data_IF_588944788399
#
_entry.id   IF_588944788399
#
_cell.length_a   1.000
_cell.length_b   1.000
_cell.length_c   1.000
_cell.angle_alpha   90.00
_cell.angle_beta   90.00
_cell.angle_gamma   90.00
#
_symmetry.space_group_name_H-M   'P 1'
#
loop_
_entity.id
_entity.type
_entity.pdbx_description
1 polymer ?
#
# COMPACT_ATOMS: atom_id res chain seq x y z
N UNK A 1 8.41 -41.73 -7.20
CA UNK A 1 8.85 -40.53 -6.06
C UNK A 1 7.79 -39.66 -6.14
N UNK A 2 6.95 -40.20 -5.02
CA UNK A 2 5.82 -38.89 -4.43
C UNK A 2 7.04 -38.98 -3.26
N UNK A 3 7.73 -37.66 -2.99
CA UNK A 3 8.76 -37.37 -2.53
C UNK A 3 7.64 -37.15 -0.68
N UNK A 4 8.47 -37.22 0.38
CA UNK A 4 8.14 -37.68 1.53
C UNK A 4 7.66 -36.22 2.23
N UNK A 5 7.80 -34.76 0.97
CA UNK A 5 7.35 -33.34 1.85
C UNK A 5 5.81 -32.98 2.12
N UNK A 6 5.13 -34.30 1.99
CA UNK A 6 3.56 -34.08 2.36
C UNK A 6 3.09 -34.65 4.11
N UNK A 7 4.27 -34.81 4.72
CA UNK A 7 3.87 -34.68 5.62
C UNK A 7 5.29 -34.05 7.19
N UNK A 8 6.16 -33.12 6.71
CA UNK A 8 6.06 -32.59 7.73
C UNK A 8 5.43 -30.95 7.98
N UNK A 9 4.50 -31.42 9.23
CA UNK A 9 4.06 -30.32 9.92
C UNK A 9 5.02 -29.25 9.86
N UNK A 10 4.12 -28.20 9.21
CA UNK A 10 4.18 -26.74 8.67
C UNK A 10 3.67 -25.98 9.69
N UNK A 11 4.66 -25.95 10.56
CA UNK A 11 4.18 -25.16 12.00
C UNK A 11 4.35 -23.81 11.72
N UNK A 12 2.89 -23.53 11.54
CA UNK A 12 3.04 -21.77 11.41
C UNK A 12 3.64 -21.38 12.68
N UNK A 13 4.45 -20.51 12.96
CA UNK A 13 4.63 -20.00 13.88
C UNK A 13 4.83 -18.14 13.85
N UNK A 14 4.25 -17.88 15.21
CA UNK A 14 4.15 -16.15 14.49
C UNK A 14 5.95 -15.55 14.76
N UNK A 15 5.82 -14.93 13.54
CA UNK A 15 7.11 -15.08 13.29
C UNK A 15 7.57 -12.95 13.39
N UNK A 16 8.56 -12.88 13.10
CA UNK A 16 8.84 -11.38 13.56
C UNK A 16 8.09 -10.93 12.29
N UNK A 17 7.82 -11.30 10.90
CA UNK A 17 6.79 -10.52 10.17
C UNK A 17 5.58 -10.47 10.42
N UNK A 18 4.91 -11.59 11.52
CA UNK A 18 3.49 -11.45 11.89
C UNK A 18 3.37 -10.08 12.64
N UNK A 19 4.23 -10.05 13.33
CA UNK A 19 4.34 -8.60 14.28
C UNK A 19 4.34 -7.64 14.20
N UNK A 20 5.83 -7.75 12.93
CA UNK A 20 5.80 -5.93 12.45
C UNK A 20 5.08 -5.78 11.45
N UNK A 21 4.79 -6.84 10.38
CA UNK A 21 4.24 -6.67 8.98
C UNK A 21 2.30 -6.51 9.37
N UNK A 22 2.14 -7.21 10.81
CA UNK A 22 0.08 -7.34 10.55
C UNK A 22 0.33 -6.91 12.33
N UNK A 23 0.51 -6.68 13.08
CA UNK A 23 0.09 -6.61 14.25
C UNK A 23 0.70 -5.05 14.75
N UNK A 24 1.68 -4.63 14.31
CA UNK A 24 2.12 -3.00 14.61
C UNK A 24 1.04 -2.18 13.41
N UNK A 25 1.35 -2.93 12.26
CA UNK A 25 0.42 -1.27 11.70
C UNK A 25 -1.47 -1.92 11.83
N UNK A 26 -2.25 -2.96 12.14
CA UNK A 26 -3.13 -2.51 12.48
C UNK A 26 -3.50 -1.81 13.99
N UNK A 27 -2.53 -2.14 15.06
CA UNK A 27 -2.71 -1.56 16.31
C UNK A 27 -2.06 -0.07 15.97
N UNK A 28 -1.56 0.07 15.09
CA UNK A 28 -1.29 2.21 14.49
C UNK A 28 -2.34 2.52 14.09
N UNK A 29 -3.03 1.97 13.21
CA UNK A 29 -4.51 2.30 12.82
C UNK A 29 -5.60 2.09 13.76
N UNK A 30 -5.70 1.38 15.02
CA UNK A 30 -6.97 1.80 15.88
C UNK A 30 -6.44 2.60 16.71
N UNK A 31 -5.29 2.75 17.42
CA UNK A 31 -5.06 3.72 18.47
C UNK A 31 -4.94 5.40 17.61
N UNK A 32 -4.17 5.68 16.20
CA UNK A 32 -4.48 7.22 15.56
C UNK A 32 -5.91 7.34 15.26
N UNK A 33 -6.79 6.54 14.83
CA UNK A 33 -8.37 6.69 14.76
C UNK A 33 -8.86 6.84 16.05
N UNK A 34 -8.52 6.29 16.70
CA UNK A 34 -9.16 7.02 18.69
C UNK A 34 -8.52 8.00 18.78
N UNK A 35 -7.16 8.31 18.75
CA UNK A 35 -6.49 9.66 19.40
C UNK A 35 -7.36 10.70 18.02
N UNK A 36 -8.29 10.38 17.12
CA UNK A 36 -8.28 11.35 16.25
C UNK A 36 -9.88 11.47 17.13
N UNK A 37 -10.78 10.64 17.12
CA UNK A 37 -11.55 10.72 17.86
C UNK A 37 -11.88 11.57 19.11
N UNK A 38 -10.68 11.36 19.76
CA UNK A 38 -10.78 11.70 21.36
C UNK A 38 -10.51 13.49 20.69
N UNK A 39 -9.49 13.15 19.78
CA UNK A 39 -9.27 15.36 20.00
C UNK A 39 -10.58 15.85 19.12
N UNK A 40 -11.41 15.24 18.23
CA UNK A 40 -12.48 16.03 17.85
C UNK A 40 -13.64 15.70 18.76
N UNK A 41 -13.76 14.89 19.50
CA UNK A 41 -14.74 15.14 20.98
C UNK A 41 -14.61 16.17 21.76
N UNK A 42 -13.01 16.65 22.04
CA UNK A 42 -12.56 17.50 22.50
C UNK A 42 -13.10 18.79 22.59
N UNK A 43 -12.47 19.24 20.95
CA UNK A 43 -12.60 20.52 20.68
C UNK A 43 -13.57 20.64 19.92
N UNK A 44 -14.34 19.90 19.41
CA UNK A 44 -15.76 20.61 18.66
C UNK A 44 -17.18 20.26 19.34
N UNK A 45 -17.21 18.90 20.07
CA UNK A 45 -18.46 18.56 20.34
C UNK A 45 -18.57 18.27 21.58
N UNK A 46 -18.78 18.78 22.71
CA UNK A 46 -19.19 18.31 23.91
C UNK A 46 -20.56 17.78 24.18
N UNK A 47 -21.24 17.73 23.22
CA UNK A 47 -22.82 17.05 22.93
C UNK A 47 -22.49 15.64 22.34
N UNK A 48 -23.59 14.84 23.21
CA UNK A 48 -23.66 13.85 23.20
C UNK A 48 -24.20 12.66 22.18
N UNK A 49 -24.16 13.64 21.06
CA UNK A 49 -25.33 13.35 19.82
C UNK A 49 -24.39 13.11 18.50
N UNK A 50 -22.41 12.95 18.84
CA UNK A 50 -21.54 12.79 18.05
C UNK A 50 -21.75 11.56 18.10
N UNK A 51 -20.86 11.01 15.92
CA UNK A 51 -20.89 9.71 15.68
C UNK A 51 -19.05 9.32 16.22
N UNK A 52 -18.76 8.98 17.20
CA UNK A 52 -17.92 8.82 17.66
C UNK A 52 -17.13 7.05 18.10
N UNK A 53 -17.73 6.07 17.18
CA UNK A 53 -17.97 4.96 16.94
C UNK A 53 -16.32 3.91 18.05
N UNK A 54 -15.70 4.78 18.19
CA UNK A 54 -14.10 3.74 18.69
C UNK A 54 -14.06 4.50 19.80
N UNK A 55 -14.62 5.82 20.15
CA UNK A 55 -14.40 6.16 21.65
C UNK A 55 -15.43 6.04 22.21
N UNK A 56 -16.99 5.66 21.57
CA UNK A 56 -17.60 5.34 22.61
C UNK A 56 -17.90 4.02 22.70
N UNK A 57 -16.96 2.98 21.97
CA UNK A 57 -16.65 1.24 22.63
C UNK A 57 -15.53 1.55 23.41
N UNK A 58 -14.58 2.37 23.27
CA UNK A 58 -13.85 2.49 24.56
C UNK A 58 -14.63 3.16 26.00
N UNK A 59 -15.18 4.03 25.86
CA UNK A 59 -15.98 4.49 27.05
C UNK A 59 -17.19 3.39 27.56
N UNK A 60 -17.54 2.46 26.58
CA UNK A 60 -18.80 1.80 27.14
C UNK A 60 -17.65 0.19 28.38
N UNK A 61 -16.12 0.15 27.25
CA UNK A 61 -14.95 -0.69 27.54
C UNK A 61 -14.53 -0.09 29.34
N UNK A 62 -14.36 1.57 29.26
CA UNK A 62 -13.62 1.72 30.42
C UNK A 62 -15.20 1.78 31.70
N UNK A 63 -16.30 1.60 31.23
CA UNK A 63 -17.22 1.37 32.03
C UNK A 63 -17.46 0.18 32.80
N UNK A 64 -16.56 -0.77 32.19
CA UNK A 64 -16.62 -2.39 32.84
C UNK A 64 -15.17 -2.47 33.59
N UNK A 65 -14.04 -1.94 33.53
CA UNK A 65 -12.86 -1.74 33.91
C UNK A 65 -13.26 -0.62 35.33
N UNK A 66 -14.15 -0.10 35.40
CA UNK A 66 -13.68 1.16 36.32
C UNK A 66 -14.93 0.64 37.64
N UNK A 67 -15.38 -0.60 37.45
CA UNK A 67 -16.70 -0.94 38.46
C UNK A 67 -15.69 -1.48 39.41
N UNK A 68 -16.17 -1.76 40.90
CA UNK A 68 -15.36 -2.23 41.59
C UNK A 68 -15.70 -3.71 41.65
N UNK A 69 -16.52 -4.42 40.70
CA UNK A 69 -16.93 -5.47 40.59
C UNK A 69 -16.10 -5.88 39.32
N UNK A 70 -15.55 -5.69 38.84
CA UNK A 70 -14.82 -5.75 37.36
C UNK A 70 -13.90 -7.35 37.79
N UNK A 71 -14.52 -8.25 37.11
CA UNK A 71 -13.66 -9.56 36.82
C UNK A 71 -12.64 -9.10 36.21
N UNK A 72 -11.01 -9.24 36.82
CA UNK A 72 -9.96 -9.57 36.01
C UNK A 72 -9.80 -10.40 34.64
N UNK A 73 -11.05 -11.41 34.63
CA UNK A 73 -10.98 -12.52 33.81
C UNK A 73 -11.79 -11.94 31.97
N UNK A 74 -13.11 -10.52 32.66
CA UNK A 74 -13.42 -10.18 31.55
C UNK A 74 -12.32 -9.16 30.85
N UNK A 75 -11.43 -8.53 31.77
CA UNK A 75 -10.23 -7.62 31.27
C UNK A 75 -8.95 -8.35 30.38
N UNK A 76 -8.50 -9.90 30.30
CA UNK A 76 -7.95 -10.40 29.97
C UNK A 76 -8.79 -10.87 28.63
N UNK A 77 -10.26 -11.11 28.55
CA UNK A 77 -10.62 -11.40 27.34
C UNK A 77 -10.85 -10.13 26.26
N UNK A 78 -11.32 -8.89 27.12
CA UNK A 78 -11.10 -7.91 26.26
C UNK A 78 -9.51 -7.25 25.09
N UNK A 79 -8.65 -7.69 26.15
CA UNK A 79 -7.41 -7.33 25.83
C UNK A 79 -6.95 -8.57 24.58
N UNK A 80 -7.50 -10.03 24.69
CA UNK A 80 -7.52 -10.47 23.50
C UNK A 80 -8.29 -10.47 22.18
N UNK A 81 -9.41 -9.70 22.58
CA UNK A 81 -10.04 -9.59 21.62
C UNK A 81 -9.36 -8.18 20.82
N UNK A 82 -8.95 -7.25 21.32
CA UNK A 82 -7.95 -5.93 20.88
C UNK A 82 -7.39 -6.30 20.09
N UNK A 83 -6.19 -7.58 20.78
CA UNK A 83 -5.13 -8.19 20.32
C UNK A 83 -5.30 -9.08 19.10
N UNK A 84 -6.44 -9.41 18.69
CA UNK A 84 -7.06 -10.44 17.67
C UNK A 84 -7.82 -9.05 16.37
N UNK A 85 -8.03 -8.05 16.63
CA UNK A 85 -8.90 -7.51 15.81
C UNK A 85 -7.56 -6.55 15.19
N UNK A 86 -6.81 -6.58 16.23
CA UNK A 86 -5.55 -5.39 15.44
C UNK A 86 -5.07 -6.39 14.55
N UNK A 87 -4.74 -7.53 14.69
CA UNK A 87 -3.65 -8.31 13.67
C UNK A 87 -4.75 -8.90 12.91
N UNK A 88 -5.93 -8.88 12.89
CA UNK A 88 -6.93 -8.84 11.64
C UNK A 88 -6.93 -8.12 10.51
N UNK A 89 -7.08 -6.69 11.48
CA UNK A 89 -7.23 -5.34 10.81
C UNK A 89 -5.67 -5.24 10.00
N UNK A 90 -4.70 -5.88 10.55
CA UNK A 90 -3.27 -5.73 10.08
C UNK A 90 -2.75 -6.45 8.74
N UNK A 91 -4.07 -7.56 9.04
CA UNK A 91 -3.80 -8.54 7.84
C UNK A 91 -4.55 -7.56 6.81
N UNK A 92 -5.47 -7.17 6.54
CA UNK A 92 -6.11 -6.48 5.84
C UNK A 92 -5.73 -5.28 5.02
N UNK A 93 -4.93 -4.10 6.02
CA UNK A 93 -4.14 -3.58 5.62
C UNK A 93 -2.92 -4.10 4.98
N UNK A 94 -2.32 -5.12 5.26
CA UNK A 94 -1.34 -6.01 4.66
C UNK A 94 -1.69 -6.20 3.15
N UNK A 95 -2.76 -6.01 3.00
CA UNK A 95 -3.50 -6.76 1.42
C UNK A 95 -3.55 -5.46 0.93
N UNK A 96 -4.66 -4.73 1.27
CA UNK A 96 -4.79 -3.74 0.70
C UNK A 96 -2.93 -2.70 -0.11
N UNK A 97 -2.47 -3.04 0.65
CA UNK A 97 -0.96 -2.20 0.67
C UNK A 97 0.23 -2.97 -0.36
N UNK A 98 0.02 -4.33 -0.51
CA UNK A 98 0.58 -5.58 -1.11
C UNK A 98 -0.64 -4.89 -2.87
N UNK A 99 -1.41 -5.01 -2.66
CA UNK A 99 -2.34 -4.80 -3.86
C UNK A 99 -2.29 -3.22 -4.48
N UNK A 100 -2.21 -2.11 -3.72
CA UNK A 100 -2.23 -0.62 -4.01
C UNK A 100 -0.72 -0.11 -4.16
N UNK A 101 -0.22 -0.34 -3.51
CA UNK A 101 1.48 0.09 -3.65
C UNK A 101 2.50 -0.87 -4.11
N UNK A 102 2.53 -2.09 -4.00
CA UNK A 102 3.40 -2.87 -4.66
C UNK A 102 2.52 -3.66 -5.62
N UNK A 103 1.21 -4.00 -6.36
CA UNK A 103 1.28 -4.46 -7.67
C UNK A 103 0.65 -3.33 -8.20
N UNK A 104 0.12 -2.34 -8.33
CA UNK A 104 -0.31 -1.25 -8.83
C UNK A 104 0.64 -0.32 -9.06
N UNK A 105 0.91 0.72 -7.99
CA UNK A 105 1.79 1.32 -8.31
C UNK A 105 3.60 0.77 -7.88
N UNK A 106 3.83 0.20 -7.85
CA UNK A 106 5.44 -0.53 -8.21
C UNK A 106 5.25 -1.28 -9.43
N UNK A 107 4.23 -2.29 -9.62
CA UNK A 107 4.22 -2.34 -10.37
C UNK A 107 4.13 -2.19 -12.14
N UNK A 108 2.73 -0.77 -12.05
CA UNK A 108 2.72 0.00 -13.36
C UNK A 108 3.01 1.28 -13.12
N UNK A 109 3.47 2.27 -12.38
CA UNK A 109 3.73 3.37 -12.02
C UNK A 109 5.42 3.15 -12.00
N UNK A 110 5.84 2.55 -11.33
CA UNK A 110 7.30 3.06 -10.89
C UNK A 110 8.36 2.14 -11.71
N UNK A 111 7.89 1.03 -12.06
CA UNK A 111 8.06 -0.43 -12.61
C UNK A 111 9.24 -0.75 -11.49
N UNK A 112 9.07 -2.87 -11.78
CA UNK A 112 9.95 -3.22 -10.48
C UNK A 112 11.00 -3.27 -10.78
N UNK A 113 11.96 -3.21 -9.36
CA UNK A 113 13.36 -3.07 -9.25
C UNK A 113 14.47 -3.65 -10.35
N UNK A 114 14.13 -5.39 -10.60
CA UNK A 114 14.55 -6.10 -11.81
C UNK A 114 14.64 -5.21 -13.27
N UNK A 115 13.40 -4.60 -13.72
CA UNK A 115 13.48 -4.11 -14.70
C UNK A 115 14.47 -2.70 -14.85
N UNK A 116 14.16 -1.91 -14.19
CA UNK A 116 15.31 -0.90 -13.86
C UNK A 116 16.64 -0.98 -13.67
N UNK A 117 17.08 -1.81 -12.38
CA UNK A 117 17.91 -1.81 -12.23
C UNK A 117 19.03 -2.74 -12.87
N UNK A 118 18.51 -3.59 -13.72
CA UNK A 118 19.04 -4.75 -14.64
C UNK A 118 19.10 -3.92 -16.18
N UNK A 119 18.22 -2.64 -16.20
CA UNK A 119 17.93 -1.75 -17.68
C UNK A 119 17.61 -3.64 -18.80
N UNK A 120 16.48 -3.97 -18.25
CA UNK A 120 15.86 -4.88 -19.01
C UNK A 120 14.84 -3.88 -19.77
N UNK A 121 15.20 -4.09 -20.87
CA UNK A 121 14.13 -3.93 -22.19
C UNK A 121 12.57 -4.91 -21.83
N UNK A 122 11.64 -4.40 -21.11
CA UNK A 122 10.10 -4.73 -20.95
C UNK A 122 9.48 -4.88 -22.70
N UNK A 123 9.41 -6.17 -23.52
CA UNK A 123 9.17 -6.25 -24.36
C UNK A 123 7.11 -6.52 -23.71
N UNK A 124 7.07 -6.64 -23.03
CA UNK A 124 5.58 -6.82 -22.31
C UNK A 124 5.01 -5.73 -22.75
N UNK A 125 3.95 -5.81 -23.95
CA UNK A 125 3.17 -5.03 -24.71
C UNK A 125 2.57 -4.16 -23.51
N UNK A 126 2.35 -3.03 -23.51
CA UNK A 126 1.42 -2.60 -22.27
C UNK A 126 -0.02 -3.13 -22.76
N UNK A 127 -0.54 -4.03 -21.94
CA UNK A 127 -2.12 -4.71 -22.35
C UNK A 127 -2.61 -3.98 -21.89
N UNK A 128 -3.91 -3.92 -22.81
CA UNK A 128 -5.15 -3.64 -22.04
C UNK A 128 -5.64 -2.81 -20.71
N UNK A 129 -4.98 -4.48 -19.40
CA UNK A 129 -4.93 -4.07 -18.10
C UNK A 129 -4.28 -2.94 -17.60
N UNK A 130 -2.98 -2.45 -18.08
CA UNK A 130 -2.20 -1.60 -18.03
C UNK A 130 -2.77 -0.14 -18.44
N UNK A 131 -3.68 0.10 -18.85
CA UNK A 131 -4.19 1.25 -18.72
C UNK A 131 -4.99 1.38 -17.91
N UNK A 132 -6.13 0.21 -17.74
CA UNK A 132 -6.92 0.16 -16.74
C UNK A 132 -6.19 0.16 -15.59
N UNK A 133 -5.44 -0.01 -14.91
CA UNK A 133 -4.49 -0.24 -13.84
C UNK A 133 -3.90 1.35 -13.16
N UNK A 134 -3.57 2.17 -14.42
CA UNK A 134 -2.92 3.41 -14.60
C UNK A 134 -3.78 4.39 -14.25
N UNK A 135 -5.32 3.93 -15.00
CA UNK A 135 -6.18 4.81 -14.47
C UNK A 135 -6.79 5.10 -12.84
N UNK A 136 -6.77 3.54 -12.46
CA UNK A 136 -6.63 3.35 -11.45
C UNK A 136 -5.99 4.11 -10.37
N UNK A 137 -4.83 3.90 -10.67
CA UNK A 137 -3.91 5.24 -9.87
C UNK A 137 -4.34 6.38 -10.05
N UNK A 138 -4.70 6.63 -11.24
CA UNK A 138 -5.05 8.37 -11.63
C UNK A 138 -5.93 8.55 -10.17
N UNK A 139 -7.57 7.78 -10.51
CA UNK A 139 -8.45 8.30 -9.81
C UNK A 139 -8.51 8.30 -8.24
N UNK A 140 -7.77 7.11 -7.72
CA UNK A 140 -7.39 7.02 -6.39
C UNK A 140 -6.34 8.59 -6.64
N UNK A 141 -5.53 8.65 -6.70
CA UNK A 141 -4.70 10.27 -6.56
C UNK A 141 -5.57 11.80 -6.62
N UNK A 142 -6.49 11.89 -7.67
CA UNK A 142 -7.36 12.63 -7.62
C UNK A 142 -8.63 12.81 -6.07
N UNK A 143 -8.87 11.40 -6.11
CA UNK A 143 -9.79 11.09 -4.59
C UNK A 143 -9.14 12.08 -4.13
N UNK A 144 -7.99 11.22 -4.04
CA UNK A 144 -7.28 12.24 -2.69
C UNK A 144 -6.82 13.53 -2.41
N UNK A 145 -6.31 13.72 -3.38
CA UNK A 145 -6.16 15.48 -4.04
C UNK A 145 -6.98 16.19 -3.30
N UNK A 146 -8.91 15.83 -3.86
CA UNK A 146 -9.83 16.32 -3.59
C UNK A 146 -10.70 16.25 -2.19
N UNK A 147 -10.15 14.96 -1.36
CA UNK A 147 -10.36 14.63 -0.36
C UNK A 147 -9.32 15.57 0.72
N UNK A 148 -8.36 16.59 0.50
CA UNK A 148 -6.99 16.82 1.01
C UNK A 148 -7.99 18.46 1.19
N UNK A 149 -8.44 18.83 -0.36
CA UNK A 149 -9.05 20.36 -0.69
C UNK A 149 -10.20 20.43 -0.10
N UNK A 150 -10.87 19.15 0.09
CA UNK A 150 -12.10 19.14 1.10
C UNK A 150 -11.91 19.53 2.44
N UNK A 151 -10.72 19.48 3.23
CA UNK A 151 -10.69 19.94 4.30
C UNK A 151 -10.57 21.26 4.52
N UNK A 152 -10.04 22.66 3.37
CA UNK A 152 -9.79 23.74 3.09
C UNK A 152 -10.77 24.55 2.87
N UNK A 153 -11.80 23.61 1.59
CA UNK A 153 -13.39 24.19 1.59
C UNK A 153 -14.20 23.81 1.96
N UNK A 154 -14.98 24.94 2.21
CA UNK A 154 -16.44 25.05 2.51
C UNK A 154 -17.35 24.18 2.20
N UNK A 155 -16.95 23.82 0.80
CA UNK A 155 -18.37 23.41 0.15
C UNK A 155 -18.40 21.65 -0.24
N UNK A 156 -19.07 21.02 0.87
CA UNK A 156 -19.29 19.25 1.14
C UNK A 156 -19.90 19.23 -0.68
N UNK A 157 -20.70 19.71 -1.03
CA UNK A 157 -21.38 19.43 -2.53
C UNK A 157 -20.31 19.35 -3.44
N UNK A 158 -19.18 20.08 -3.80
CA UNK A 158 -18.52 19.42 -4.51
C UNK A 158 -17.46 18.37 -4.59
N UNK A 159 -17.52 18.17 -2.87
CA UNK A 159 -16.59 17.11 -2.86
C UNK A 159 -17.75 15.61 -3.12
N UNK A 160 -19.08 16.12 -2.52
CA UNK A 160 -19.89 14.47 -3.08
C UNK A 160 -20.05 14.38 -4.36
N UNK A 161 -19.99 15.46 -5.16
CA UNK A 161 -19.83 15.47 -6.78
C UNK A 161 -19.01 14.32 -7.14
N UNK A 162 -17.93 14.87 -6.45
CA UNK A 162 -16.47 14.29 -7.44
C UNK A 162 -16.64 12.87 -7.09
N UNK A 163 -16.90 11.99 -5.60
CA UNK A 163 -16.60 11.11 -5.44
C UNK A 163 -17.40 10.56 -6.12
N UNK A 164 -19.03 10.77 -6.68
CA UNK A 164 -19.72 10.43 -7.13
C UNK A 164 -19.28 10.04 -8.62
N UNK A 165 -18.64 11.21 -8.95
CA UNK A 165 -17.72 10.97 -10.51
C UNK A 165 -16.76 10.08 -10.51
N UNK A 166 -15.77 9.68 -9.67
CA UNK A 166 -14.73 9.21 -9.41
C UNK A 166 -15.37 7.13 -8.81
N UNK A 167 -16.78 7.21 -8.36
CA UNK A 167 -17.12 6.13 -8.31
C UNK A 167 -17.78 5.50 -9.79
N UNK A 168 -18.56 6.31 -10.55
CA UNK A 168 -18.77 6.35 -11.94
C UNK A 168 -17.21 5.98 -13.14
N UNK A 169 -16.35 6.77 -12.16
CA UNK A 169 -15.15 6.13 -13.18
C UNK A 169 -14.48 4.87 -12.79
N UNK A 170 -14.58 4.26 -11.87
CA UNK A 170 -14.43 3.22 -11.39
C UNK A 170 -15.52 2.07 -11.79
N UNK A 171 -16.34 2.07 -11.75
CA UNK A 171 -17.27 1.09 -12.40
C UNK A 171 -17.59 1.75 -13.90
N UNK A 172 -17.39 2.24 -14.66
CA UNK A 172 -17.12 2.18 -16.19
C UNK A 172 -15.60 1.83 -16.54
N UNK A 173 -14.58 1.89 -15.50
CA UNK A 173 -13.53 1.05 -15.96
C UNK A 173 -13.90 -0.36 -15.65
N UNK A 174 -14.47 -0.68 -14.37
CA UNK A 174 -14.48 -2.55 -13.71
C UNK A 174 -15.27 -3.12 -15.16
N UNK A 175 -16.26 -2.56 -15.67
CA UNK A 175 -16.82 -2.31 -16.96
C UNK A 175 -16.17 -2.68 -18.02
N UNK A 176 -15.10 -1.53 -17.95
CA UNK A 176 -14.57 -2.17 -19.38
C UNK A 176 -13.53 -3.49 -19.10
N UNK A 177 -13.02 -3.76 -18.06
CA UNK A 177 -12.16 -4.43 -17.91
C UNK A 177 -13.29 -5.95 -17.99
N UNK A 178 -14.27 -6.15 -17.32
CA UNK A 178 -15.26 -7.33 -17.73
C UNK A 178 -15.69 -7.65 -19.03
N UNK A 179 -16.02 -6.29 -19.96
CA UNK A 179 -16.07 -6.36 -21.41
C UNK A 179 -14.63 -7.52 -22.29
N UNK A 180 -13.57 -6.63 -21.70
CA UNK A 180 -12.54 -7.09 -22.08
C UNK A 180 -12.15 -8.10 -21.67
N UNK A 181 -12.54 -9.04 -21.12
CA UNK A 181 -11.89 -10.23 -20.12
C UNK A 181 -13.06 -11.93 -20.54
N UNK A 182 -13.72 -11.25 -21.59
CA UNK A 182 -14.10 -12.70 -22.30
C UNK A 182 -15.69 -13.22 -21.47
N UNK A 183 -16.13 -13.19 -21.22
CA UNK A 183 -17.78 -13.39 -21.40
C UNK A 183 -18.10 -13.36 -22.38
N UNK A 184 -18.75 -14.55 -23.21
CA UNK A 184 -19.50 -13.69 -23.96
C UNK A 184 -20.76 -13.30 -24.45
N UNK A 185 -21.24 -13.89 -23.46
CA UNK A 185 -22.70 -13.38 -23.16
C UNK A 185 -22.85 -11.47 -23.21
N UNK A 186 -21.62 -10.94 -22.36
CA UNK A 186 -21.65 -9.82 -21.75
C UNK A 186 -20.85 -9.04 -23.20
N UNK A 187 -20.54 -9.77 -23.97
CA UNK A 187 -19.65 -9.13 -24.79
C UNK A 187 -21.21 -8.29 -26.31
N UNK A 188 -22.19 -8.86 -26.29
CA UNK A 188 -22.71 -8.66 -27.15
C UNK A 188 -23.69 -7.27 -26.62
N UNK A 189 -24.07 -7.53 -25.80
CA UNK A 189 -24.82 -6.36 -25.08
C UNK A 189 -24.22 -5.18 -24.59
N UNK A 190 -22.48 -5.47 -25.01
CA UNK A 190 -21.98 -4.19 -25.13
C UNK A 190 -21.19 -3.73 -25.93
N UNK A 191 -20.68 -4.06 -26.78
CA UNK A 191 -20.51 -3.80 -28.42
C UNK A 191 -21.40 -2.38 -28.56
N UNK A 192 -22.80 -2.83 -28.20
CA UNK A 192 -23.16 -1.62 -28.43
C UNK A 192 -23.64 -0.39 -28.00
N UNK A 193 -23.01 -0.39 -26.41
CA UNK A 193 -22.76 0.47 -25.72
C UNK A 193 -20.95 1.40 -25.98
N UNK A 194 -20.34 0.53 -26.38
CA UNK A 194 -18.85 0.86 -27.04
C UNK A 194 -18.91 1.44 -28.16
N UNK A 195 -19.85 1.54 -29.10
CA UNK A 195 -20.31 1.92 -30.08
C UNK A 195 -20.81 3.77 -30.28
N UNK A 196 -21.36 3.97 -28.72
CA UNK A 196 -21.98 5.14 -28.46
C UNK A 196 -20.99 5.82 -27.93
N UNK A 197 -19.94 5.38 -26.92
CA UNK A 197 -19.27 6.23 -26.53
C UNK A 197 -17.43 5.99 -26.58
N UNK A 198 -17.41 6.34 -27.79
CA UNK A 198 -15.91 6.51 -28.18
C UNK A 198 -15.43 8.13 -27.51
N UNK A 199 -15.49 8.53 -26.52
CA UNK A 199 -14.93 9.65 -26.22
C UNK A 199 -13.34 9.22 -25.63
N UNK A 200 -12.54 9.28 -26.25
CA UNK A 200 -11.69 9.18 -26.35
C UNK A 200 -11.27 10.63 -25.54
N UNK A 201 -11.15 11.19 -24.26
CA UNK A 201 -11.05 12.26 -23.55
C UNK A 201 -9.22 12.45 -23.64
N UNK A 202 -9.09 13.17 -24.93
CA UNK A 202 -7.54 13.53 -24.78
C UNK A 202 -6.76 14.38 -23.97
N UNK A 203 -7.60 15.11 -23.35
CA UNK A 203 -6.89 15.46 -22.15
C UNK A 203 -6.65 15.12 -21.09
N UNK A 204 -7.72 14.00 -20.49
CA UNK A 204 -7.60 13.38 -19.55
C UNK A 204 -5.89 12.24 -19.69
N UNK A 205 -5.97 11.51 -21.13
CA UNK A 205 -4.70 11.15 -21.07
C UNK A 205 -3.26 12.17 -21.46
N UNK A 206 -3.38 13.32 -22.05
CA UNK A 206 -2.06 14.11 -21.66
C UNK A 206 -1.87 14.12 -20.31
N UNK A 207 -2.62 15.10 -19.18
CA UNK A 207 -2.56 15.05 -17.86
C UNK A 207 -2.33 14.15 -16.81
N UNK A 208 -2.43 12.33 -17.57
CA UNK A 208 -2.24 11.63 -16.45
C UNK A 208 -0.82 11.60 -16.66
N UNK A 209 -0.73 11.07 -18.10
CA UNK A 209 1.27 10.83 -18.54
C UNK A 209 2.00 12.00 -17.76
N UNK A 210 1.51 13.36 -18.00
CA UNK A 210 2.53 13.98 -17.21
C UNK A 210 2.30 13.99 -15.52
N UNK A 211 1.17 13.56 -14.86
CA UNK A 211 1.11 13.52 -13.18
C UNK A 211 2.33 12.46 -12.85
N UNK A 212 2.00 10.66 -13.75
CA UNK A 212 2.93 10.13 -13.56
C UNK A 212 4.41 10.52 -13.96
N UNK A 213 4.87 11.16 -15.10
CA UNK A 213 6.05 11.80 -15.29
C UNK A 213 6.27 12.53 -14.39
N UNK A 214 5.92 13.19 -13.61
CA UNK A 214 6.24 14.08 -13.03
C UNK A 214 6.14 13.33 -11.72
N UNK A 215 5.18 12.36 -11.21
CA UNK A 215 5.62 11.52 -9.59
C UNK A 215 7.04 10.40 -10.03
N UNK A 216 6.93 10.60 -10.89
CA UNK A 216 8.07 9.52 -11.62
C UNK A 216 9.49 10.26 -11.41
N UNK A 217 9.70 11.51 -12.29
CA UNK A 217 10.61 11.85 -12.07
C UNK A 217 11.06 12.77 -10.89
N UNK A 218 10.50 13.11 -9.75
CA UNK A 218 10.28 13.00 -8.09
C UNK A 218 11.05 11.92 -7.34
N UNK A 219 10.29 11.09 -7.40
CA UNK A 219 10.37 9.50 -6.93
C UNK A 219 11.89 9.30 -7.49
N UNK A 220 12.18 9.26 -8.46
CA UNK A 220 13.45 9.26 -8.91
C UNK A 220 14.65 10.36 -8.53
N UNK A 221 14.46 11.42 -8.74
CA UNK A 221 15.47 11.96 -8.63
C UNK A 221 15.69 12.28 -7.12
N UNK A 222 14.77 12.73 -6.36
CA UNK A 222 14.63 12.51 -4.88
C UNK A 222 14.79 11.12 -3.65
N UNK A 223 14.91 9.90 -4.77
CA UNK A 223 15.06 8.95 -3.97
C UNK A 223 16.35 7.86 -4.18
N UNK A 224 16.67 8.46 -5.51
CA UNK A 224 18.08 7.94 -6.37
C UNK A 224 17.94 6.34 -6.82
N UNK A 225 16.24 6.43 -6.89
CA UNK A 225 15.68 4.92 -7.37
C UNK A 225 16.52 4.55 -8.35
N UNK A 226 15.92 4.81 -9.23
CA UNK A 226 16.51 4.41 -10.63
C UNK A 226 17.92 4.70 -11.11
N UNK A 227 18.71 4.87 -10.28
CA UNK A 227 20.81 4.75 -10.46
C UNK A 227 20.44 2.95 -10.61
N UNK A 228 21.11 2.30 -12.39
CA UNK A 228 20.89 0.99 -12.66
C UNK A 228 22.04 0.68 -12.26
N UNK A 229 22.61 -0.92 -12.10
CA UNK A 229 23.79 -0.97 -11.94
C UNK A 229 24.65 -0.94 -13.36
N UNK A 230 25.88 -0.72 -13.31
CA UNK A 230 27.08 -0.86 -13.67
C UNK A 230 26.40 -1.80 -15.52
N UNK A 231 26.97 -1.43 -16.26
CA UNK A 231 26.39 -2.43 -17.64
C UNK A 231 27.67 -3.75 -17.38
N UNK A 232 28.70 -3.37 -16.74
CA UNK A 232 29.69 -4.55 -16.07
C UNK A 232 29.28 -5.58 -15.48
N UNK A 233 28.50 -4.94 -14.61
CA UNK A 233 27.83 -6.28 -13.60
C UNK A 233 26.81 -6.69 -14.13
N UNK A 234 25.70 -5.60 -14.85
CA UNK A 234 24.35 -6.39 -15.63
C UNK A 234 25.05 -7.99 -16.12
N UNK A 235 26.17 -7.48 -17.07
CA UNK A 235 26.35 -8.54 -18.24
C UNK A 235 26.61 -9.63 -17.47
N UNK A 236 27.28 -9.46 -16.54
CA UNK A 236 28.03 -10.18 -15.35
C UNK A 236 27.10 -11.15 -14.37
N UNK A 237 25.53 -10.67 -13.90
CA UNK A 237 24.67 -10.95 -13.19
C UNK A 237 23.79 -11.77 -14.43
N UNK A 238 24.22 -11.47 -15.41
CA UNK A 238 23.13 -12.23 -16.87
C UNK A 238 23.55 -13.47 -17.09
N UNK A 239 25.36 -13.25 -16.91
CA UNK A 239 25.79 -14.94 -17.57
C UNK A 239 25.44 -15.32 -16.40
N UNK A 240 25.67 -15.00 -14.84
CA UNK A 240 25.59 -15.98 -13.89
C UNK A 240 23.95 -16.39 -13.70
N UNK A 241 22.88 -15.26 -13.66
CA UNK A 241 21.80 -16.08 -13.94
C UNK A 241 21.21 -17.13 -14.70
N UNK A 242 21.78 -16.65 -16.10
CA UNK A 242 21.51 -17.69 -17.41
C UNK A 242 22.28 -19.13 -17.18
N UNK A 243 23.32 -19.39 -16.59
CA UNK A 243 23.68 -20.23 -16.38
C UNK A 243 22.85 -21.13 -15.00
N UNK A 244 22.52 -20.64 -13.75
CA UNK A 244 21.81 -21.11 -12.82
C UNK A 244 20.64 -21.78 -13.51
N UNK A 245 19.97 -20.75 -13.98
CA UNK A 245 18.20 -21.16 -13.80
C UNK A 245 17.94 -21.16 -15.73
N UNK A 246 18.88 -21.74 -16.40
CA UNK A 246 18.60 -21.59 -17.81
C UNK A 246 17.67 -20.85 -18.66
N UNK A 247 17.57 -19.48 -17.67
CA UNK A 247 16.78 -18.65 -18.55
C UNK A 247 17.04 -17.17 -18.65
N UNK A 248 16.86 -15.84 -19.40
CA UNK A 248 17.74 -15.10 -18.54
C UNK A 248 16.56 -14.21 -17.93
N UNK A 249 17.02 -12.84 -16.83
CA UNK A 249 16.01 -12.29 -16.67
C UNK A 249 14.98 -11.66 -17.00
N UNK A 250 14.60 -11.02 -18.36
CA UNK A 250 13.94 -10.91 -19.18
C UNK A 250 12.84 -12.07 -19.37
N UNK A 251 13.28 -12.67 -19.30
CA UNK A 251 12.15 -14.01 -19.89
C UNK A 251 11.24 -14.08 -18.53
N UNK A 252 12.06 -14.07 -17.28
CA UNK A 252 11.57 -14.75 -16.11
C UNK A 252 10.43 -13.61 -15.55
N UNK A 253 10.79 -12.32 -15.66
CA UNK A 253 10.09 -11.39 -15.48
C UNK A 253 10.11 -11.04 -13.38
N UNK A 254 9.14 -10.79 -13.22
CA UNK A 254 9.51 -10.51 -11.42
C UNK A 254 9.79 -11.84 -11.05
N UNK A 255 9.89 -13.07 -11.32
CA UNK A 255 10.27 -14.17 -10.98
C UNK A 255 11.97 -14.06 -10.48
N UNK A 256 12.48 -13.19 -11.26
CA UNK A 256 13.69 -12.90 -11.02
C UNK A 256 14.39 -12.84 -9.67
N UNK A 257 13.44 -12.22 -8.75
CA UNK A 257 13.17 -12.03 -7.68
C UNK A 257 13.32 -13.05 -6.47
N UNK A 258 12.34 -13.79 -6.73
CA UNK A 258 12.30 -15.23 -5.96
C UNK A 258 13.11 -15.98 -6.25
N UNK A 259 13.90 -16.39 -7.73
CA UNK A 259 14.78 -17.30 -8.41
C UNK A 259 16.16 -17.09 -7.12
N UNK A 260 16.31 -15.55 -7.70
CA UNK A 260 17.72 -15.28 -6.89
C UNK A 260 17.68 -15.12 -4.95
N UNK A 261 16.67 -15.07 -4.63
CA UNK A 261 16.54 -15.51 -3.53
C UNK A 261 16.88 -16.45 -2.54
N UNK A 262 15.76 -17.44 -3.58
CA UNK A 262 15.72 -18.82 -3.12
C UNK A 262 17.20 -19.88 -3.24
N UNK A 263 17.80 -19.23 -4.35
CA UNK A 263 19.00 -19.82 -4.59
C UNK A 263 20.16 -19.36 -3.13
N UNK A 264 19.99 -18.11 -3.07
CA UNK A 264 21.14 -17.48 -1.78
C UNK A 264 20.62 -18.16 -0.66
N UNK A 265 19.57 -18.51 -0.43
CA UNK A 265 19.21 -19.07 0.82
C UNK A 265 19.01 -20.78 0.72
N UNK A 266 19.36 -21.38 -0.07
CA UNK A 266 19.97 -22.28 -0.63
C UNK A 266 21.39 -23.14 -0.24
N UNK A 267 21.99 -21.66 -0.84
CA UNK A 267 23.39 -22.05 -0.99
C UNK A 267 23.89 -21.35 0.13
N UNK A 268 23.80 -20.42 0.77
CA UNK A 268 24.43 -19.90 2.05
C UNK A 268 23.19 -19.65 2.84
N UNK A 269 22.28 -20.38 3.86
CA UNK A 269 21.66 -20.47 4.48
C UNK A 269 21.71 -19.07 5.65
N UNK A 270 22.96 -18.76 5.97
CA UNK A 270 23.89 -17.36 7.09
C UNK A 270 22.88 -16.18 6.43
N UNK A 271 22.82 -16.29 5.06
CA UNK A 271 22.42 -14.86 4.73
C UNK A 271 20.96 -14.82 4.97
N UNK A 272 20.36 -15.66 4.88
CA UNK A 272 18.82 -15.93 5.03
C UNK A 272 18.14 -14.52 6.13
N UNK A 273 18.66 -14.92 7.35
CA UNK A 273 18.35 -13.52 7.98
C UNK A 273 18.49 -12.40 7.64
N UNK A 274 19.40 -12.10 7.27
CA UNK A 274 19.98 -10.58 6.48
C UNK A 274 19.16 -10.04 5.54
N UNK A 275 18.66 -11.29 4.62
CA UNK A 275 17.27 -11.12 3.67
C UNK A 275 15.86 -10.86 4.23
N UNK A 276 15.79 -11.63 5.51
CA UNK A 276 14.44 -11.50 5.74
C UNK A 276 14.51 -9.84 6.34
N UNK A 277 15.24 -9.75 6.59
CA UNK A 277 15.60 -8.53 8.10
C UNK A 277 15.47 -7.35 6.98
N UNK A 278 15.72 -7.33 5.92
CA UNK A 278 15.34 -6.35 4.69
C UNK A 278 14.12 -6.43 4.14
N UNK A 279 13.83 -7.77 4.05
CA UNK A 279 12.16 -8.17 3.70
C UNK A 279 11.16 -7.58 4.31
N UNK A 280 11.19 -7.75 5.93
CA UNK A 280 10.43 -7.36 6.73
C UNK A 280 10.55 -6.01 7.10
N UNK A 281 11.54 -4.91 7.24
CA UNK A 281 11.65 -3.68 7.26
C UNK A 281 11.04 -3.21 6.22
N UNK A 282 10.88 -3.32 5.06
CA UNK A 282 10.58 -2.59 3.58
C UNK A 282 8.92 -3.17 3.63
N UNK A 283 8.48 -4.29 4.36
CA UNK A 283 6.73 -4.85 4.08
C UNK A 283 6.75 -4.42 5.56
N UNK A 284 7.18 -4.25 6.13
CA UNK A 284 7.20 -3.04 7.51
C UNK A 284 6.38 -1.32 7.43
N UNK A 285 7.51 -0.82 6.55
CA UNK A 285 7.16 0.37 5.90
C UNK A 285 6.13 0.56 5.19
N UNK A 286 5.96 -0.19 4.36
CA UNK A 286 4.99 -0.37 3.33
C UNK A 286 3.29 -0.68 3.85
N UNK A 287 3.12 -1.39 4.85
CA UNK A 287 2.38 -1.62 5.65
C UNK A 287 1.51 -0.17 6.36
N UNK A 288 2.53 0.14 6.84
CA UNK A 288 2.53 1.39 8.22
C UNK A 288 2.04 2.33 7.43
N UNK A 289 3.16 2.76 6.33
CA UNK A 289 2.59 3.91 5.48
C UNK A 289 0.77 3.96 5.16
N UNK A 290 0.24 2.54 4.92
CA UNK A 290 -0.96 2.45 4.57
C UNK A 290 -1.71 2.47 5.91
N UNK A 291 -1.57 1.88 6.97
CA UNK A 291 -2.30 2.07 8.13
C UNK A 291 -2.37 3.46 8.39
N UNK A 292 -1.49 4.58 8.41
CA UNK A 292 -1.41 5.84 8.56
C UNK A 292 -2.65 6.70 7.64
N UNK A 293 -2.06 5.75 6.68
CA UNK A 293 -3.19 6.81 5.20
C UNK A 293 -4.60 6.34 5.54
N UNK A 294 -5.01 5.10 5.95
CA UNK A 294 -6.29 4.88 6.60
C UNK A 294 -6.67 5.47 7.50
N UNK A 295 -6.07 5.73 8.57
CA UNK A 295 -6.18 6.42 9.45
C UNK A 295 -6.60 8.22 9.70
N UNK A 296 -5.56 8.54 8.45
CA UNK A 296 -5.94 10.11 7.88
C UNK A 296 -7.31 9.82 7.20
N UNK A 297 -7.89 8.85 6.29
CA UNK A 297 -8.79 9.15 5.68
C UNK A 297 -9.98 8.73 6.98
N UNK A 298 -9.63 8.36 7.56
CA UNK A 298 -10.65 8.02 8.51
C UNK A 298 -10.93 9.08 9.41
N UNK A 299 -9.97 9.83 9.86
CA UNK A 299 -10.24 11.51 10.61
C UNK A 299 -11.09 11.98 9.74
N UNK A 300 -10.85 11.77 8.09
CA UNK A 300 -11.77 13.28 7.43
C UNK A 300 -13.40 12.16 7.23
N UNK A 301 -13.30 11.07 6.98
CA UNK A 301 -14.81 10.79 7.16
C UNK A 301 -15.75 11.01 8.34
N UNK A 302 -15.27 10.56 9.85
CA UNK A 302 -15.48 11.04 11.25
C UNK A 302 -15.90 12.94 11.50
N UNK A 303 -14.95 13.33 10.55
CA UNK A 303 -15.09 14.98 10.30
C UNK A 303 -16.71 15.59 9.48
N UNK A 304 -16.53 14.70 8.54
CA UNK A 304 -17.83 14.71 7.36
C UNK A 304 -19.00 14.51 8.13
N UNK A 305 -19.18 13.05 8.54
CA UNK A 305 -20.13 12.49 9.06
C UNK A 305 -21.06 13.99 9.94
N UNK A 306 -20.05 14.35 10.79
CA UNK A 306 -20.13 15.12 11.96
C UNK A 306 -20.70 16.91 11.64
N UNK A 307 -19.69 16.71 10.13
CA UNK A 307 -20.21 18.89 10.07
C UNK A 307 -21.60 18.31 9.39
N UNK A 308 -21.92 17.19 8.71
CA UNK A 308 -22.97 17.19 8.21
C UNK A 308 -24.33 16.84 8.84
N UNK A 309 -24.25 16.83 10.63
CA UNK A 309 -25.14 16.84 11.26
C UNK A 309 -25.52 17.81 11.92
N UNK A 310 -24.77 19.53 12.22
CA UNK A 310 -25.11 20.45 12.97
C UNK A 310 -24.30 21.58 11.80
N UNK A 311 -24.64 22.32 11.49
CA UNK A 311 -24.10 23.59 10.70
C UNK A 311 -23.95 24.43 11.46
N UNK A 312 -23.67 24.20 12.95
CA UNK A 312 -22.60 25.08 13.54
C UNK A 312 -21.61 24.59 14.14
N UNK A 313 -21.17 23.32 13.97
CA UNK A 313 -19.93 22.29 13.44
C UNK A 313 -19.28 22.66 12.25
N UNK A 314 -19.65 23.22 11.58
CA UNK A 314 -19.06 23.65 9.59
C UNK A 314 -18.73 24.93 10.27
N UNK A 315 -19.26 26.16 11.10
CA UNK A 315 -18.37 27.42 11.52
C UNK A 315 -17.65 27.07 12.36
N UNK A 316 -17.60 26.48 13.09
CA UNK A 316 -16.66 26.18 14.19
C UNK A 316 -15.41 25.37 13.71
N UNK A 317 -15.16 24.40 12.84
CA UNK A 317 -14.10 23.49 11.95
C UNK A 317 -13.71 24.79 11.02
N UNK A 318 -14.42 25.42 10.70
CA UNK A 318 -14.09 26.42 9.22
C UNK A 318 -13.44 27.79 10.26
N UNK A 319 -13.58 28.12 11.49
CA UNK A 319 -13.08 29.36 12.16
C UNK A 319 -11.80 29.00 12.27
N UNK A 320 -11.33 30.01 12.13
CA UNK A 320 -9.58 29.94 13.35
C UNK A 320 -9.37 29.99 14.11
N UNK A 321 -10.38 29.32 15.12
CA UNK A 321 -10.14 28.53 16.49
C UNK A 321 -9.07 27.33 16.48
N UNK A 322 -8.19 27.56 17.71
CA UNK A 322 -6.86 27.17 18.07
C UNK A 322 -7.41 25.53 18.02
N UNK A 323 -8.35 25.14 18.47
CA UNK A 323 -8.71 23.69 18.69
C UNK A 323 -8.79 23.38 17.04
N UNK A 324 -9.62 24.12 16.11
CA UNK A 324 -10.01 23.38 14.93
C UNK A 324 -8.79 23.54 14.24
N UNK A 325 -7.98 24.40 14.10
CA UNK A 325 -6.84 24.08 13.55
C UNK A 325 -5.51 23.24 14.17
N UNK A 326 -5.86 23.03 15.17
CA UNK A 326 -4.78 21.79 16.02
C UNK A 326 -5.26 20.83 15.30
N UNK A 327 -6.79 20.02 15.32
CA UNK A 327 -6.95 19.13 14.72
C UNK A 327 -6.56 18.52 13.05
N UNK A 328 -6.93 20.06 12.95
CA UNK A 328 -6.75 19.66 11.20
C UNK A 328 -4.96 19.88 11.41
N UNK A 329 -4.32 20.38 11.77
CA UNK A 329 -2.46 19.93 11.80
C UNK A 329 -2.42 18.91 12.30
N UNK A 330 -3.40 17.91 13.14
CA UNK A 330 -2.94 16.64 13.56
C UNK A 330 -3.22 15.44 12.52
N UNK A 331 -4.38 15.74 11.59
CA UNK A 331 -5.10 14.99 10.86
C UNK A 331 -4.02 15.34 9.16
N UNK A 332 -3.47 16.50 9.10
CA UNK A 332 -2.30 16.79 8.23
C UNK A 332 -0.90 15.64 8.34
N UNK A 333 -0.43 15.80 9.83
CA UNK A 333 0.80 15.42 10.39
C UNK A 333 0.67 13.85 9.84
N UNK A 334 -0.64 13.41 9.91
CA UNK A 334 -1.27 11.79 9.85
C UNK A 334 -0.69 11.38 8.52
N UNK A 335 -1.28 12.44 7.41
CA UNK A 335 -0.74 12.29 6.13
C UNK A 335 0.38 12.20 5.66
N UNK A 336 1.17 13.51 6.06
CA UNK A 336 2.66 13.62 5.98
C UNK A 336 3.86 12.22 6.45
N UNK A 337 3.27 11.49 7.59
CA UNK A 337 4.22 10.74 8.23
C UNK A 337 3.54 9.64 7.30
N UNK A 338 2.18 9.13 6.82
CA UNK A 338 1.49 8.27 5.70
C UNK A 338 3.08 8.43 4.58
N UNK A 339 3.14 9.52 4.08
CA UNK A 339 4.08 10.03 3.34
C UNK A 339 5.39 9.71 3.29
N UNK A 340 6.20 10.30 4.61
CA UNK A 340 7.38 9.67 4.97
C UNK A 340 7.60 8.49 4.58
N UNK A 341 6.79 7.43 5.27
CA UNK A 341 6.84 6.10 5.64
C UNK A 341 6.83 5.40 4.13
N UNK A 342 6.04 5.90 3.57
CA UNK A 342 6.09 5.32 1.64
C UNK A 342 7.30 5.67 1.10
N UNK A 343 7.82 6.88 0.80
CA UNK A 343 9.25 7.23 0.72
C UNK A 343 10.55 6.15 1.03
N UNK A 344 10.26 5.85 2.34
CA UNK A 344 11.15 5.07 3.12
C UNK A 344 10.75 3.88 2.62
N UNK A 345 9.79 2.89 1.86
CA UNK A 345 9.34 1.99 1.39
C UNK A 345 10.11 1.67 0.15
N UNK A 346 10.14 2.36 -0.38
CA UNK A 346 10.73 2.80 -2.03
C UNK A 346 12.48 2.45 -1.60
N UNK A 347 12.63 3.44 -0.86
CA UNK A 347 14.27 3.72 -0.76
C UNK A 347 14.86 2.13 -0.47
N UNK A 348 14.12 2.15 0.67
CA UNK A 348 14.29 0.76 0.87
C UNK A 348 13.75 -1.34 0.01
N UNK A 349 13.25 -1.04 -0.76
CA UNK A 349 12.59 -1.54 -1.39
C UNK A 349 13.95 -2.04 -2.89
N UNK A 350 13.71 -0.45 -3.11
CA UNK A 350 14.29 -0.37 -4.21
C UNK A 350 16.29 -0.27 -4.29
N UNK A 351 16.51 0.40 -3.46
CA UNK A 351 18.08 1.01 -3.46
C UNK A 351 18.87 -0.27 -2.26
N UNK A 352 17.89 -0.62 -1.37
CA UNK A 352 18.86 -1.49 -0.38
C UNK A 352 18.55 -2.72 -0.58
N UNK A 353 17.27 -3.49 -0.30
CA UNK A 353 17.10 -4.68 -0.60
C UNK A 353 17.07 -5.15 -2.39
N UNK A 354 16.95 -5.04 -2.67
CA UNK A 354 17.21 -5.39 -4.48
C UNK A 354 18.50 -5.29 -4.91
N UNK A 355 19.26 -4.45 -4.27
CA UNK A 355 20.59 -4.26 -4.68
C UNK A 355 21.71 -5.34 -4.21
N UNK A 356 21.09 -5.39 -2.83
CA UNK A 356 21.75 -6.00 -2.05
C UNK A 356 21.09 -8.02 -2.57
N UNK A 357 20.05 -8.11 -2.35
CA UNK A 357 19.77 -9.47 -3.58
C UNK A 357 20.23 -9.58 -4.61
N UNK A 358 20.58 -8.85 -5.65
CA UNK A 358 21.22 -9.38 -6.88
C UNK A 358 23.02 -9.32 -6.54
N UNK A 359 23.32 -8.39 -5.99
CA UNK A 359 24.96 -8.27 -5.49
C UNK A 359 25.19 -9.83 -5.22
N UNK A 360 24.67 -10.12 -3.83
CA UNK A 360 24.62 -11.29 -3.19
C UNK A 360 24.67 -12.20 -3.83
N UNK A 361 23.93 -12.55 -4.78
CA UNK A 361 23.42 -13.49 -5.61
C UNK A 361 24.21 -13.72 -6.58
N UNK A 362 25.08 -12.95 -7.69
CA UNK A 362 25.98 -12.61 -8.12
C UNK A 362 27.43 -13.16 -7.45
N UNK A 363 27.58 -12.78 -6.06
CA UNK A 363 28.75 -13.14 -5.08
C UNK A 363 28.83 -14.51 -5.11
N UNK A 364 28.04 -14.89 -4.80
CA UNK A 364 27.77 -16.88 -4.31
C UNK A 364 28.14 -17.66 -5.70
N UNK A 365 27.62 -17.26 -6.98
CA UNK A 365 27.70 -18.03 -8.14
C UNK A 365 28.97 -18.06 -8.48
N UNK A 366 29.96 -16.22 -8.38
CA UNK A 366 31.23 -16.32 -8.86
C UNK A 366 32.28 -16.87 -8.26
N UNK A 367 31.68 -17.06 -6.78
CA UNK A 367 32.75 -18.31 -6.14
C UNK A 367 32.61 -19.27 -5.77
N UNK A 368 31.52 -19.70 -6.73
CA UNK A 368 31.41 -21.22 -6.62
C UNK A 368 32.25 -21.84 -8.30
N UNK A 369 32.27 -20.52 -8.87
CA UNK A 369 33.19 -20.92 -9.93
C UNK A 369 34.70 -20.65 -10.34
N UNK A 370 35.04 -20.10 -9.01
CA UNK A 370 36.38 -20.12 -8.68
C UNK A 370 36.85 -21.04 -8.30
N UNK A 371 35.92 -21.86 -7.54
CA UNK A 371 36.15 -23.58 -6.69
C UNK A 371 35.95 -24.58 -7.85
N UNK A 372 35.34 -24.45 -8.86
CA UNK A 372 35.68 -25.44 -10.16
C UNK A 372 36.42 -25.42 -11.20
N UNK A 373 37.18 -24.04 -11.26
CA UNK A 373 38.67 -24.19 -11.59
C UNK A 373 39.88 -24.05 -11.00
N UNK A 374 39.83 -24.65 -10.04
CA UNK A 374 40.79 -25.11 -9.18
C UNK A 374 40.55 -26.29 -9.26
#
# INVERSE_FOLDING_TARGET
METDLGKRDVRITFSSYDFLGYFIPGVTFITISLISEYFFKYFFLPSDKSILPLYILIEKIKGYFLTPESHWSIEIIILVLIIILSYSIGHLIGSISSFTLDRLFVGKVLKYPYIILLKIKSNVEISISDKFRKSLVLISFLFHFILILSLFLKQMVLIYILIILIFILLLLMFYNYLVNNKKPILRNIFYYLEKSYSFEIPLIKLSFNNLINFIRTISVNFLGIYKPFTDKFIAKFNYAYKRVFKSTPAEDGNLVYWFTRNYIIDKKPNFNSILEYWFNLYSFTRNLSTSLFLSYMYSIVIIQINLNSESRLINEFFSLNYGANAYKFFVLLILFASFGMLLRYYYLFYSHFSKYLYRTFYYIVSQENKKRKK
#
